data_IF_229670981655
#
_entry.id   IF_229670981655
#
_cell.length_a   1.000
_cell.length_b   1.000
_cell.length_c   1.000
_cell.angle_alpha   90.00
_cell.angle_beta   90.00
_cell.angle_gamma   90.00
#
_symmetry.space_group_name_H-M   'P 1'
#
loop_
_entity.id
_entity.type
_entity.pdbx_description
1 polymer ?
#
# COMPACT_ATOMS: atom_id res chain seq x y z
N UNK A 1 62.94 -22.41 24.18
CA UNK A 1 61.74 -23.53 25.00
C UNK A 1 61.08 -22.77 26.15
N UNK A 2 60.56 -22.86 26.35
CA UNK A 2 59.89 -23.81 26.01
C UNK A 2 57.74 -23.47 26.50
N UNK A 3 57.56 -24.34 25.38
CA UNK A 3 55.93 -25.25 25.17
C UNK A 3 55.47 -25.10 26.59
N UNK A 4 54.13 -24.22 27.08
CA UNK A 4 52.95 -25.10 28.21
C UNK A 4 52.03 -25.58 27.38
N UNK A 5 51.31 -26.60 26.92
CA UNK A 5 50.45 -26.90 27.07
C UNK A 5 49.39 -27.03 27.84
N UNK A 6 47.95 -27.11 27.46
CA UNK A 6 47.27 -26.58 28.15
C UNK A 6 46.38 -27.85 29.01
N UNK A 7 45.82 -27.72 30.24
CA UNK A 7 45.42 -28.64 30.94
C UNK A 7 43.53 -28.95 30.72
N UNK A 8 43.30 -30.29 30.71
CA UNK A 8 42.01 -30.36 30.84
C UNK A 8 41.55 -30.09 32.21
N UNK A 9 39.47 -30.03 32.28
CA UNK A 9 39.33 -31.22 33.20
C UNK A 9 38.14 -31.80 32.43
N UNK A 10 37.99 -33.20 32.59
CA UNK A 10 36.70 -33.93 33.86
C UNK A 10 35.80 -34.07 33.00
N UNK A 11 34.83 -35.29 33.22
CA UNK A 11 33.77 -35.66 32.58
C UNK A 11 32.66 -35.81 32.64
N UNK A 12 31.79 -35.43 32.25
CA UNK A 12 29.93 -35.75 32.47
C UNK A 12 29.54 -36.50 33.85
N UNK A 13 28.29 -36.24 34.22
CA UNK A 13 27.49 -36.96 34.79
C UNK A 13 26.70 -37.64 33.91
N UNK A 14 26.73 -39.36 34.22
CA UNK A 14 25.73 -40.20 33.54
C UNK A 14 23.64 -40.03 34.17
N UNK A 15 23.20 -40.23 33.03
CA UNK A 15 21.85 -40.35 33.43
C UNK A 15 21.47 -41.69 34.26
N UNK A 16 20.55 -41.82 35.20
CA UNK A 16 19.88 -43.54 35.63
C UNK A 16 18.46 -43.40 34.08
N UNK A 17 18.66 -44.76 33.93
CA UNK A 17 17.79 -45.69 32.79
C UNK A 17 16.79 -46.19 33.87
N UNK A 18 15.04 -46.30 33.26
CA UNK A 18 14.46 -47.26 33.61
C UNK A 18 13.09 -45.97 33.11
N UNK A 19 11.44 -46.82 32.69
CA UNK A 19 12.00 -47.59 31.62
C UNK A 19 10.54 -47.81 31.00
N UNK A 20 10.05 -48.84 30.16
CA UNK A 20 8.37 -48.87 29.69
C UNK A 20 7.73 -48.30 28.40
N UNK A 21 7.59 -49.13 27.74
CA UNK A 21 6.61 -49.36 26.21
C UNK A 21 5.63 -48.20 25.72
N UNK A 22 5.38 -48.18 24.91
CA UNK A 22 4.18 -48.15 23.99
C UNK A 22 3.17 -47.46 24.32
N UNK A 23 2.35 -46.28 23.18
CA UNK A 23 1.91 -46.66 22.19
C UNK A 23 1.12 -44.79 21.72
N UNK A 24 0.81 -44.66 20.32
CA UNK A 24 0.20 -44.06 19.83
C UNK A 24 -1.39 -43.56 20.52
N UNK A 25 -1.48 -42.47 20.46
CA UNK A 25 -3.01 -41.82 19.94
C UNK A 25 -3.02 -40.19 20.22
N UNK A 26 -3.77 -39.50 18.88
CA UNK A 26 -4.52 -38.45 19.01
C UNK A 26 -5.86 -38.66 19.56
N UNK A 27 -6.55 -37.56 20.29
CA UNK A 27 -7.92 -37.51 20.69
C UNK A 27 -7.70 -35.65 20.78
N UNK A 28 -9.07 -35.37 19.95
CA UNK A 28 -9.29 -33.48 19.92
C UNK A 28 -11.03 -33.97 20.86
N UNK A 29 -11.14 -33.25 21.43
CA UNK A 29 -12.34 -33.36 22.07
C UNK A 29 -13.38 -31.51 21.60
N UNK A 30 -14.32 -31.89 21.21
CA UNK A 30 -15.68 -30.70 21.15
C UNK A 30 -16.38 -31.01 22.12
N UNK A 31 -16.86 -29.50 22.95
CA UNK A 31 -18.02 -29.64 23.24
C UNK A 31 -19.63 -28.93 22.95
N UNK A 32 -20.66 -30.00 23.30
CA UNK A 32 -21.49 -29.14 22.58
C UNK A 32 -22.66 -29.42 23.61
N UNK A 33 -23.59 -28.26 23.56
CA UNK A 33 -24.77 -27.49 24.39
C UNK A 33 -26.06 -28.21 23.41
N UNK A 34 -26.99 -29.41 24.02
CA UNK A 34 -28.18 -29.64 23.19
C UNK A 34 -29.25 -28.66 24.69
N UNK A 35 -29.97 -28.43 24.04
CA UNK A 35 -31.90 -28.39 25.04
C UNK A 35 -32.60 -28.25 23.60
N UNK A 36 -33.65 -29.18 23.82
CA UNK A 36 -34.76 -29.73 22.86
C UNK A 36 -35.87 -28.85 23.44
N UNK A 37 -36.78 -28.41 22.92
CA UNK A 37 -38.04 -29.81 22.24
C UNK A 37 -38.74 -28.71 21.41
N UNK A 38 -39.56 -29.64 20.15
CA UNK A 38 -40.57 -30.12 20.62
C UNK A 38 -41.86 -29.89 19.42
N UNK A 39 -42.59 -30.78 18.96
CA UNK A 39 -43.22 -30.56 17.50
C UNK A 39 -44.77 -29.41 17.36
N UNK A 40 -44.70 -29.31 15.72
CA UNK A 40 -46.33 -29.32 15.55
C UNK A 40 -46.68 -28.89 14.21
N UNK A 41 -46.89 -30.01 13.54
CA UNK A 41 -46.96 -29.63 12.12
C UNK A 41 -47.99 -29.15 11.14
N UNK A 42 -48.36 -27.97 10.77
CA UNK A 42 -48.88 -26.85 9.78
C UNK A 42 -48.29 -26.17 8.80
N UNK A 43 -49.03 -26.91 7.42
CA UNK A 43 -48.24 -26.65 6.25
C UNK A 43 -49.11 -25.54 5.88
N UNK A 44 -49.18 -24.15 5.38
CA UNK A 44 -49.57 -23.55 4.34
C UNK A 44 -48.92 -23.69 3.64
N UNK A 45 -49.12 -24.15 2.11
CA UNK A 45 -48.84 -23.71 0.93
C UNK A 45 -47.90 -22.05 0.82
N UNK A 46 -46.48 -22.19 0.83
CA UNK A 46 -46.18 -20.95 0.34
C UNK A 46 -46.01 -21.07 -1.50
N UNK A 47 -46.31 -20.55 -2.01
CA UNK A 47 -46.42 -20.59 -3.50
C UNK A 47 -44.47 -20.02 -3.44
N UNK A 48 -43.64 -20.59 -4.18
CA UNK A 48 -42.82 -21.00 -4.37
C UNK A 48 -42.62 -19.92 -5.59
N UNK A 49 -42.10 -18.01 -5.51
CA UNK A 49 -41.80 -17.62 -6.65
C UNK A 49 -40.50 -18.07 -7.21
N UNK A 50 -40.69 -18.45 -8.23
CA UNK A 50 -39.24 -18.98 -8.60
C UNK A 50 -38.69 -17.31 -9.09
N UNK A 51 -37.72 -16.62 -8.20
CA UNK A 51 -37.01 -16.13 -8.60
C UNK A 51 -35.63 -16.61 -9.49
N UNK A 52 -35.52 -15.94 -10.29
CA UNK A 52 -34.46 -16.66 -11.61
C UNK A 52 -33.84 -15.99 -10.91
N UNK A 53 -32.53 -16.91 -10.52
CA UNK A 53 -30.93 -16.27 -10.21
C UNK A 53 -30.51 -16.44 -11.68
N UNK A 54 -30.04 -15.25 -11.81
CA UNK A 54 -28.96 -15.15 -12.88
C UNK A 54 -27.64 -16.25 -12.56
N UNK A 55 -27.47 -16.84 -13.82
CA UNK A 55 -26.57 -17.41 -13.56
C UNK A 55 -25.44 -17.11 -12.70
N UNK A 56 -24.67 -17.92 -11.65
CA UNK A 56 -23.86 -17.24 -11.18
C UNK A 56 -22.34 -17.56 -12.27
N UNK A 57 -21.65 -16.59 -12.47
CA UNK A 57 -20.96 -16.21 -13.39
C UNK A 57 -19.44 -17.50 -12.92
N UNK A 58 -19.45 -18.67 -13.96
CA UNK A 58 -18.28 -19.60 -13.42
C UNK A 58 -17.33 -19.20 -13.32
N UNK A 59 -16.33 -19.81 -12.21
CA UNK A 59 -15.40 -18.81 -11.74
C UNK A 59 -14.23 -19.11 -12.97
N UNK A 60 -13.98 -18.01 -13.74
CA UNK A 60 -13.24 -17.79 -14.77
C UNK A 60 -11.93 -18.20 -14.37
N UNK A 61 -11.50 -19.47 -14.38
CA UNK A 61 -9.77 -20.23 -14.11
C UNK A 61 -9.11 -19.28 -14.67
N UNK A 62 -8.30 -18.82 -13.49
CA UNK A 62 -7.63 -17.03 -13.78
C UNK A 62 -5.92 -18.29 -14.79
N UNK A 63 -5.62 -17.63 -16.27
CA UNK A 63 -4.56 -18.15 -16.58
C UNK A 63 -3.36 -17.95 -16.16
N UNK A 64 -2.83 -19.05 -15.82
CA UNK A 64 -1.10 -19.15 -14.96
C UNK A 64 -0.12 -18.26 -16.08
N UNK A 65 0.37 -17.34 -14.67
CA UNK A 65 1.53 -16.47 -15.41
C UNK A 65 2.54 -17.06 -16.10
N UNK A 66 3.02 -16.25 -17.30
CA UNK A 66 4.08 -16.94 -17.52
C UNK A 66 5.00 -15.96 -17.11
N UNK A 67 5.98 -17.86 -16.37
CA UNK A 67 7.65 -17.36 -16.08
C UNK A 67 8.83 -16.87 -16.81
N UNK A 68 8.95 -15.66 -16.53
CA UNK A 68 10.35 -15.49 -17.68
C UNK A 68 11.58 -16.22 -16.35
N UNK A 69 12.41 -16.78 -17.12
CA UNK A 69 13.69 -17.95 -16.79
C UNK A 69 14.60 -16.94 -16.45
N UNK A 70 14.81 -15.89 -17.70
CA UNK A 70 16.33 -15.58 -17.79
C UNK A 70 15.95 -13.95 -18.27
N UNK A 71 16.01 -13.13 -16.73
CA UNK A 71 15.53 -11.33 -17.62
C UNK A 71 17.06 -10.61 -16.93
N UNK A 72 17.93 -11.67 -16.93
CA UNK A 72 19.40 -10.36 -16.55
C UNK A 72 19.92 -10.91 -15.61
N UNK A 73 20.84 -10.05 -15.02
CA UNK A 73 20.98 -9.74 -13.72
C UNK A 73 19.99 -9.94 -12.57
N UNK A 74 19.86 -10.69 -11.71
CA UNK A 74 19.60 -11.10 -10.18
C UNK A 74 19.81 -11.18 -9.11
N UNK A 75 20.68 -9.96 -8.29
CA UNK A 75 21.31 -9.83 -6.64
C UNK A 75 20.18 -10.51 -5.73
N UNK A 76 19.22 -10.08 -6.17
CA UNK A 76 17.90 -9.97 -5.23
C UNK A 76 17.56 -11.57 -5.53
N UNK A 77 17.76 -12.42 -6.45
CA UNK A 77 16.94 -13.86 -6.03
C UNK A 77 15.65 -13.57 -6.63
N UNK A 78 14.76 -13.00 -7.11
CA UNK A 78 13.23 -12.69 -7.44
C UNK A 78 13.34 -13.22 -8.66
N UNK A 79 12.03 -14.09 -8.79
CA UNK A 79 11.25 -14.78 -9.79
C UNK A 79 10.51 -13.42 -10.53
N UNK A 80 10.72 -13.61 -12.17
CA UNK A 80 9.80 -13.07 -12.79
C UNK A 80 9.01 -13.30 -13.57
N UNK A 81 7.22 -12.99 -13.65
CA UNK A 81 6.42 -13.69 -14.13
C UNK A 81 5.97 -11.99 -15.08
N UNK A 82 4.50 -12.59 -16.13
CA UNK A 82 4.35 -11.56 -16.66
C UNK A 82 3.02 -12.15 -17.43
N UNK A 83 2.13 -10.96 -17.52
CA UNK A 83 0.90 -11.02 -18.29
C UNK A 83 0.90 -9.98 -19.50
N UNK A 84 0.83 -10.51 -20.50
CA UNK A 84 1.24 -9.85 -22.12
C UNK A 84 -0.43 -9.90 -22.51
N UNK A 85 -0.95 -9.08 -22.86
CA UNK A 85 -1.86 -8.86 -23.86
C UNK A 85 -1.81 -9.11 -25.23
N UNK A 86 -2.83 -10.59 -25.44
CA UNK A 86 -2.85 -10.81 -26.90
C UNK A 86 -2.51 -9.64 -28.12
N UNK A 87 -2.76 -8.37 -28.07
CA UNK A 87 -2.64 -7.94 -28.80
C UNK A 87 -1.47 -6.65 -28.30
N UNK A 88 -0.86 -6.60 -27.76
CA UNK A 88 0.46 -5.76 -27.16
C UNK A 88 0.59 -5.07 -28.23
N UNK A 89 1.05 -3.76 -28.25
CA UNK A 89 1.03 -2.72 -29.10
C UNK A 89 2.44 -3.04 -28.88
N UNK A 90 3.26 -2.35 -30.19
CA UNK A 90 4.68 -1.87 -30.16
C UNK A 90 4.72 -0.46 -29.58
N UNK A 91 6.04 -0.48 -28.48
CA UNK A 91 6.42 0.68 -27.35
C UNK A 91 4.92 1.06 -26.86
N UNK A 92 4.70 -0.19 -26.31
CA UNK A 92 3.74 -0.11 -25.26
C UNK A 92 4.29 0.05 -23.73
N UNK A 93 3.45 0.33 -23.59
CA UNK A 93 3.77 1.30 -21.09
C UNK A 93 4.08 -0.46 -20.52
N UNK A 94 4.96 -0.50 -19.77
CA UNK A 94 4.97 -1.60 -19.02
C UNK A 94 4.86 -1.25 -17.20
N UNK A 95 3.46 -1.41 -16.26
CA UNK A 95 3.56 -1.59 -15.12
C UNK A 95 4.18 -2.88 -14.40
N UNK A 96 5.27 -3.06 -13.43
CA UNK A 96 6.08 -3.73 -12.14
C UNK A 96 4.70 -3.52 -11.17
N UNK A 97 4.41 -4.89 -10.68
CA UNK A 97 3.32 -5.13 -9.86
C UNK A 97 4.37 -5.98 -8.65
N UNK A 98 4.17 -5.98 -7.83
CA UNK A 98 4.81 -5.82 -5.84
C UNK A 98 3.67 -6.32 -5.27
N UNK A 99 3.90 -7.89 -5.54
CA UNK A 99 2.67 -8.33 -4.02
C UNK A 99 2.97 -7.84 -2.42
N UNK A 100 1.99 -8.02 -1.56
CA UNK A 100 2.36 -7.89 0.07
C UNK A 100 3.08 -9.16 0.47
N UNK A 101 3.73 -9.27 1.44
CA UNK A 101 3.60 -10.38 2.46
C UNK A 101 2.68 -11.75 2.49
N UNK A 102 3.47 -12.53 2.47
CA UNK A 102 2.55 -13.56 2.17
C UNK A 102 2.01 -14.21 0.62
N UNK A 103 1.96 -13.51 -0.01
CA UNK A 103 1.53 -13.31 -1.28
C UNK A 103 2.22 -14.03 -2.24
N UNK A 104 1.95 -14.29 -3.29
CA UNK A 104 2.46 -14.87 -4.33
C UNK A 104 1.99 -13.59 -5.91
N UNK A 105 3.37 -13.49 -6.60
CA UNK A 105 2.76 -12.90 -7.80
C UNK A 105 1.57 -13.34 -8.38
N UNK A 106 1.05 -14.64 -8.75
CA UNK A 106 -0.09 -15.34 -9.14
C UNK A 106 -1.36 -15.10 -8.56
N UNK A 107 -0.94 -14.82 -7.14
CA UNK A 107 -2.23 -14.55 -6.24
C UNK A 107 -2.31 -12.83 -6.50
N UNK A 108 -1.61 -11.93 -6.34
CA UNK A 108 -1.52 -10.93 -6.64
C UNK A 108 -2.15 -10.17 -8.37
N UNK A 109 -1.92 -10.72 -9.17
CA UNK A 109 -2.55 -11.23 -10.42
C UNK A 109 -4.03 -11.51 -10.54
N UNK A 110 -4.33 -12.15 -9.84
CA UNK A 110 -5.70 -12.77 -10.03
C UNK A 110 -6.57 -11.62 -9.50
N UNK A 111 -6.40 -11.21 -7.97
CA UNK A 111 -7.37 -10.36 -7.22
C UNK A 111 -6.93 -8.95 -7.60
N UNK A 112 -6.06 -8.19 -7.87
CA UNK A 112 -5.51 -6.83 -8.16
C UNK A 112 -6.25 -6.12 -9.02
N UNK A 113 -6.64 -6.83 -10.26
CA UNK A 113 -7.60 -6.23 -11.09
C UNK A 113 -6.28 -5.60 -12.25
N UNK A 114 -5.55 -6.07 -12.30
CA UNK A 114 -4.13 -5.31 -13.07
C UNK A 114 -4.36 -5.90 -14.63
N UNK A 115 -4.63 -7.13 -14.34
CA UNK A 115 -4.13 -8.14 -16.04
C UNK A 115 -5.71 -7.34 -16.42
N UNK A 116 -6.83 -7.35 -15.70
CA UNK A 116 -8.05 -6.65 -16.94
C UNK A 116 -7.53 -5.13 -17.12
N UNK A 117 -7.09 -4.48 -16.89
CA UNK A 117 -6.39 -3.28 -17.37
C UNK A 117 -5.78 -3.11 -18.12
N UNK A 118 -4.93 -4.29 -18.50
CA UNK A 118 -3.45 -4.74 -19.68
C UNK A 118 -4.17 -5.03 -20.78
N UNK A 119 -4.98 -6.34 -20.71
CA UNK A 119 -5.94 -6.54 -21.73
C UNK A 119 -6.54 -5.12 -22.39
N UNK A 120 -7.52 -4.44 -21.58
CA UNK A 120 -8.04 -3.14 -21.76
C UNK A 120 -7.37 -2.19 -22.61
N UNK A 121 -6.17 -1.92 -22.05
CA UNK A 121 -5.54 -0.69 -22.43
C UNK A 121 -4.10 -0.86 -22.86
N UNK A 122 -3.78 -2.07 -23.25
CA UNK A 122 -2.74 -2.33 -24.17
C UNK A 122 -1.56 -2.28 -23.52
N UNK A 123 -1.15 -2.49 -22.23
CA UNK A 123 0.23 -2.40 -21.45
C UNK A 123 1.02 -3.67 -20.82
N UNK A 124 1.57 -4.12 -20.62
CA UNK A 124 2.74 -5.28 -20.34
C UNK A 124 2.32 -5.48 -18.27
N UNK A 125 2.11 -6.30 -17.75
CA UNK A 125 2.29 -6.31 -16.86
C UNK A 125 3.44 -7.27 -16.62
N UNK A 126 4.53 -6.86 -15.40
CA UNK A 126 5.77 -7.79 -15.08
C UNK A 126 5.43 -7.89 -13.27
N UNK A 127 5.37 -9.41 -13.12
CA UNK A 127 4.96 -9.26 -11.72
C UNK A 127 6.43 -9.90 -11.32
N UNK A 128 7.20 -8.95 -9.91
CA UNK A 128 8.36 -9.50 -9.46
C UNK A 128 7.52 -10.68 -8.03
N UNK A 129 8.43 -11.30 -7.94
CA UNK A 129 7.73 -12.56 -7.04
C UNK A 129 9.43 -12.52 -6.01
N UNK A 130 8.65 -12.61 -4.55
CA UNK A 130 9.43 -12.97 -3.40
C UNK A 130 9.51 -14.40 -2.89
N UNK A 131 10.02 -15.22 -2.39
CA UNK A 131 9.63 -16.29 -1.72
C UNK A 131 10.38 -16.72 -0.49
N UNK A 132 10.49 -17.37 0.14
CA UNK A 132 10.44 -18.10 1.88
C UNK A 132 12.45 -17.75 1.91
N UNK A 133 12.65 -18.19 0.74
CA UNK A 133 14.23 -18.31 0.87
C UNK A 133 14.65 -16.27 0.84
N UNK A 134 13.69 -15.41 0.11
CA UNK A 134 14.38 -14.13 0.34
C UNK A 134 13.52 -13.43 1.83
N UNK A 135 12.79 -13.96 2.13
CA UNK A 135 12.43 -13.55 3.42
C UNK A 135 11.13 -14.57 3.97
N UNK A 136 11.30 -14.59 5.33
CA UNK A 136 10.53 -16.00 5.78
C UNK A 136 9.07 -15.97 5.78
N UNK A 137 8.36 -14.61 5.61
CA UNK A 137 7.10 -14.38 5.01
C UNK A 137 7.10 -13.97 3.42
N UNK A 138 7.62 -14.03 2.90
CA UNK A 138 7.37 -13.63 1.13
C UNK A 138 7.58 -12.28 1.22
N UNK A 139 7.83 -11.58 2.06
CA UNK A 139 8.10 -9.61 2.08
C UNK A 139 8.89 -9.33 1.06
N UNK A 140 8.74 -8.26 0.15
CA UNK A 140 10.19 -7.70 0.14
C UNK A 140 10.70 -7.12 1.13
N UNK A 141 12.20 -6.76 1.02
CA UNK A 141 12.93 -6.42 2.06
C UNK A 141 13.49 -5.38 1.93
N UNK A 142 11.86 -4.20 1.72
CA UNK A 142 12.12 -3.07 1.64
C UNK A 142 12.72 -2.34 2.84
N UNK A 143 13.33 -2.60 3.75
CA UNK A 143 14.09 -1.71 4.70
C UNK A 143 15.52 -2.08 4.99
N UNK A 144 16.08 -3.42 4.19
CA UNK A 144 17.31 -4.20 4.20
C UNK A 144 18.30 -3.15 3.13
N UNK A 145 19.39 -2.48 3.80
CA UNK A 145 20.15 -2.07 2.68
C UNK A 145 21.09 -2.57 1.21
N UNK A 146 20.93 -4.41 1.08
CA UNK A 146 21.46 -4.95 0.53
C UNK A 146 20.50 -5.34 -0.43
N UNK A 147 19.25 -5.09 -0.04
CA UNK A 147 17.95 -5.16 -1.00
C UNK A 147 17.69 -3.36 -1.56
N UNK A 148 17.90 -2.75 -0.87
CA UNK A 148 17.14 -1.44 -1.76
C UNK A 148 17.99 -0.33 -2.28
N UNK A 149 19.30 -0.89 -1.98
CA UNK A 149 20.54 0.48 -2.59
C UNK A 149 20.54 0.39 -4.61
N UNK A 150 20.64 1.14 -4.96
CA UNK A 150 20.70 1.53 -6.40
C UNK A 150 22.00 0.41 -6.53
N UNK A 151 21.62 -0.87 -7.72
CA UNK A 151 22.69 -1.84 -8.09
C UNK A 151 22.86 -2.68 -7.35
N UNK A 152 21.80 -3.27 -5.77
CA UNK A 152 22.10 -3.99 -5.16
C UNK A 152 20.22 -4.80 -5.01
N UNK A 153 20.64 -6.26 -4.34
CA UNK A 153 19.60 -6.77 -4.41
C UNK A 153 17.89 -6.96 -4.82
N UNK A 154 16.69 -6.96 -4.35
CA UNK A 154 16.16 -6.80 -5.06
C UNK A 154 15.31 -5.57 -6.23
N UNK A 155 15.85 -4.62 -5.46
CA UNK A 155 15.96 -3.23 -6.41
C UNK A 155 16.70 -3.75 -7.75
N UNK A 156 17.48 -4.02 -7.61
CA UNK A 156 18.56 -4.47 -8.73
C UNK A 156 17.46 -5.26 -9.83
N UNK A 157 17.31 -6.50 -9.32
CA UNK A 157 16.59 -7.48 -9.56
C UNK A 157 15.47 -6.74 -10.24
N UNK A 158 14.38 -6.07 -9.92
CA UNK A 158 13.49 -5.13 -10.32
C UNK A 158 13.40 -4.18 -11.47
N UNK A 159 14.54 -3.50 -11.76
CA UNK A 159 15.20 -2.76 -12.12
C UNK A 159 15.43 -3.66 -13.77
N UNK A 160 16.14 -4.74 -13.61
CA UNK A 160 16.54 -6.08 -14.58
C UNK A 160 15.67 -6.07 -15.35
N UNK A 161 14.17 -6.52 -14.77
CA UNK A 161 12.97 -6.98 -15.29
C UNK A 161 12.73 -5.64 -16.32
N UNK A 162 12.43 -4.67 -15.07
CA UNK A 162 11.81 -3.58 -16.74
C UNK A 162 13.06 -3.91 -17.73
N UNK A 163 14.13 -3.85 -17.87
CA UNK A 163 15.10 -3.58 -19.52
C UNK A 163 14.78 -5.04 -20.01
N UNK A 164 14.53 -5.52 -19.49
CA UNK A 164 14.32 -7.52 -20.09
C UNK A 164 12.86 -7.43 -20.42
N UNK A 165 11.76 -6.06 -19.97
CA UNK A 165 10.56 -6.12 -20.91
C UNK A 165 10.83 -5.43 -21.74
N UNK A 166 11.62 -4.55 -21.66
CA UNK A 166 12.00 -3.61 -23.11
C UNK A 166 12.41 -4.42 -24.37
N UNK A 167 13.60 -5.27 -24.34
CA UNK A 167 14.01 -5.73 -24.76
C UNK A 167 13.43 -7.06 -25.70
N UNK A 168 12.51 -7.78 -24.62
CA UNK A 168 12.09 -9.30 -25.02
C UNK A 168 10.49 -8.49 -25.78
N UNK A 169 9.97 -7.85 -25.21
CA UNK A 169 8.87 -7.36 -25.47
C UNK A 169 8.47 -6.54 -26.53
N UNK A 170 9.09 -5.32 -26.35
CA UNK A 170 9.48 -4.39 -27.21
C UNK A 170 8.30 -2.98 -26.43
N UNK A 171 8.73 -2.56 -24.98
CA UNK A 171 7.73 -1.94 -24.57
C UNK A 171 8.77 -0.58 -24.15
N UNK A 172 7.92 0.33 -24.22
CA UNK A 172 8.71 1.43 -24.57
C UNK A 172 9.46 2.06 -22.82
N UNK A 173 10.84 2.17 -22.85
CA UNK A 173 11.71 2.35 -21.23
C UNK A 173 11.17 3.71 -20.74
N UNK A 174 10.36 4.90 -21.52
CA UNK A 174 10.00 5.79 -21.51
C UNK A 174 8.36 6.17 -20.14
N UNK A 175 7.87 4.93 -20.33
CA UNK A 175 6.22 4.43 -20.23
C UNK A 175 6.58 3.30 -18.97
N UNK A 176 7.64 3.02 -17.99
CA UNK A 176 7.52 2.26 -17.62
C UNK A 176 7.00 2.71 -15.99
N UNK A 177 6.15 2.04 -15.49
CA UNK A 177 5.48 2.61 -13.94
C UNK A 177 5.47 1.34 -12.87
N UNK A 178 5.81 1.58 -11.68
CA UNK A 178 6.11 0.45 -10.48
C UNK A 178 4.72 0.66 -9.43
N UNK A 179 3.84 -0.35 -8.91
CA UNK A 179 2.88 -0.74 -8.05
C UNK A 179 2.91 -1.24 -7.29
N UNK A 180 2.55 -1.43 -5.79
CA UNK A 180 2.40 -2.50 -5.25
C UNK A 180 1.58 -2.58 -3.59
N UNK A 181 1.52 -3.59 -3.14
CA UNK A 181 0.97 -3.85 -1.79
C UNK A 181 1.59 -4.04 -0.56
N UNK A 182 1.43 -3.27 0.65
CA UNK A 182 2.12 -3.63 1.95
C UNK A 182 3.69 -3.55 1.27
N UNK A 183 4.31 -4.74 1.91
CA UNK A 183 6.20 -4.42 1.82
C UNK A 183 6.04 -4.21 -0.04
N UNK A 184 5.28 -4.74 -0.86
CA UNK A 184 5.77 -4.32 -2.16
C UNK A 184 4.97 -2.60 -2.35
N UNK A 185 4.49 -2.63 -1.99
CA UNK A 185 4.16 -0.56 -1.73
C UNK A 185 5.31 0.07 -1.41
N UNK A 186 5.94 -0.31 -0.11
CA UNK A 186 7.33 -0.03 0.17
C UNK A 186 8.15 0.04 -0.60
N UNK A 187 8.34 -1.56 -1.40
CA UNK A 187 9.47 -1.86 -2.04
C UNK A 187 9.03 -0.45 -3.46
N UNK A 188 8.09 -0.32 -3.89
CA UNK A 188 7.59 0.49 -4.76
C UNK A 188 8.20 1.75 -4.63
N UNK A 189 8.01 2.51 -3.41
CA UNK A 189 8.47 3.74 -2.75
C UNK A 189 10.41 3.59 -2.99
N UNK A 190 10.90 2.34 -2.70
CA UNK A 190 12.54 2.24 -3.71
C UNK A 190 12.82 2.42 -4.53
N UNK A 191 11.83 1.39 -5.46
CA UNK A 191 12.39 1.48 -6.92
C UNK A 191 11.46 3.03 -7.51
N UNK A 192 11.22 3.94 -6.94
CA UNK A 192 10.85 5.40 -7.39
C UNK A 192 12.26 6.46 -6.74
N UNK A 193 13.20 5.94 -5.87
CA UNK A 193 14.32 6.34 -4.75
C UNK A 193 15.27 6.34 -5.60
N UNK A 194 15.12 5.06 -5.80
CA UNK A 194 16.56 4.19 -6.44
C UNK A 194 16.93 4.49 -7.55
N UNK A 195 15.78 4.26 -8.31
CA UNK A 195 15.66 4.49 -9.86
C UNK A 195 14.29 5.41 -10.83
N UNK A 196 14.94 6.74 -10.47
CA UNK A 196 13.55 7.61 -10.59
C UNK A 196 13.90 7.63 -12.03
N UNK A 197 14.74 7.49 -12.55
CA UNK A 197 15.38 7.27 -13.92
C UNK A 197 14.41 6.36 -15.10
N UNK A 198 14.57 5.46 -14.51
CA UNK A 198 12.84 4.04 -15.19
C UNK A 198 11.62 4.47 -15.11
N UNK A 199 11.04 5.21 -13.70
CA UNK A 199 9.75 5.13 -13.78
C UNK A 199 9.43 6.41 -13.87
N UNK A 200 8.31 6.29 -14.52
CA UNK A 200 7.46 7.93 -15.09
C UNK A 200 6.52 7.90 -13.93
N UNK A 201 5.83 7.03 -13.22
CA UNK A 201 5.03 7.15 -12.61
C UNK A 201 5.53 6.41 -11.66
N UNK A 202 4.50 5.94 -10.14
CA UNK A 202 4.29 4.81 -9.30
C UNK A 202 3.27 5.01 -8.51
N UNK A 203 2.82 3.73 -7.85
CA UNK A 203 1.58 3.77 -7.35
C UNK A 203 1.62 3.06 -5.60
N UNK A 204 1.53 3.87 -4.85
CA UNK A 204 2.31 3.35 -3.16
C UNK A 204 0.59 2.44 -2.61
N UNK A 205 0.20 1.10 -2.51
CA UNK A 205 -0.99 0.73 -2.21
C UNK A 205 -0.05 0.21 -0.38
N UNK A 206 -0.91 1.00 0.70
CA UNK A 206 -0.88 0.54 2.01
C UNK A 206 0.80 0.43 2.36
N UNK A 207 1.73 1.19 1.80
CA UNK A 207 2.79 1.41 1.43
C UNK A 207 3.64 2.15 2.58
N UNK A 208 4.73 2.50 2.64
CA UNK A 208 5.75 3.33 3.52
C UNK A 208 6.82 4.34 2.72
N UNK A 209 6.69 5.44 3.29
CA UNK A 209 8.25 6.35 2.50
C UNK A 209 9.60 5.37 2.31
N UNK A 210 10.05 6.09 1.74
CA UNK A 210 11.61 5.27 1.41
C UNK A 210 12.52 5.99 2.32
N UNK A 211 13.53 4.89 2.82
CA UNK A 211 14.32 5.03 4.02
C UNK A 211 13.51 5.41 5.40
N UNK A 212 12.40 4.96 5.54
CA UNK A 212 11.95 5.18 6.81
C UNK A 212 12.53 4.18 8.02
N UNK A 213 12.51 3.06 7.80
CA UNK A 213 13.71 2.15 7.93
C UNK A 213 14.95 1.31 6.83
N UNK A 214 15.92 0.86 8.33
CA UNK A 214 17.23 0.21 7.68
C UNK A 214 17.77 -1.18 7.97
N UNK A 215 16.64 -1.65 8.90
CA UNK A 215 16.52 -2.44 9.94
C UNK A 215 15.18 -3.26 10.21
N UNK A 216 15.00 -4.37 10.84
CA UNK A 216 13.60 -4.66 11.54
C UNK A 216 12.86 -3.78 12.18
N UNK A 217 13.85 -3.28 13.29
CA UNK A 217 13.46 -2.99 14.54
C UNK A 217 12.57 -1.41 14.49
N UNK A 218 13.74 -0.90 12.84
CA UNK A 218 13.33 0.76 12.35
C UNK A 218 11.95 -0.07 11.61
N UNK A 219 12.51 -0.73 10.15
CA UNK A 219 11.02 -1.51 9.62
C UNK A 219 9.44 -1.45 10.88
N UNK A 220 9.55 -1.68 11.81
CA UNK A 220 8.30 -2.33 12.63
C UNK A 220 7.88 -0.99 13.10
N UNK A 221 8.73 0.03 13.45
CA UNK A 221 8.36 1.61 14.13
C UNK A 221 8.30 1.94 12.62
N UNK A 222 8.25 2.04 11.39
CA UNK A 222 8.13 2.81 10.36
C UNK A 222 6.20 2.41 10.28
N UNK A 223 6.09 1.02 10.20
CA UNK A 223 4.85 0.38 9.76
C UNK A 223 3.71 0.84 10.64
N UNK A 224 4.42 1.00 12.53
CA UNK A 224 3.42 1.38 13.13
C UNK A 224 3.84 1.50 14.37
N UNK A 225 3.99 2.99 15.08
CA UNK A 225 2.89 4.09 14.98
C UNK A 225 3.19 5.20 13.69
N UNK A 226 4.27 4.52 12.88
CA UNK A 226 4.87 5.78 11.62
C UNK A 226 5.52 6.69 12.89
N UNK A 227 6.39 6.61 11.46
CA UNK A 227 7.67 7.38 11.53
C UNK A 227 7.21 9.01 11.28
N UNK A 228 7.69 10.00 12.50
CA UNK A 228 7.31 11.82 12.06
C UNK A 228 8.45 12.40 11.55
N UNK A 229 8.75 12.33 10.00
CA UNK A 229 10.01 13.52 9.88
C UNK A 229 9.43 14.33 9.17
N UNK A 230 10.27 15.43 9.27
CA UNK A 230 9.99 17.00 8.33
C UNK A 230 9.83 16.31 6.52
N UNK A 231 9.37 17.00 6.04
CA UNK A 231 9.50 16.38 4.83
C UNK A 231 10.54 16.98 3.66
N UNK A 232 11.60 17.87 4.39
CA UNK A 232 12.84 18.22 4.12
C UNK A 232 13.86 16.80 4.40
N UNK A 233 13.69 16.16 5.39
CA UNK A 233 14.50 14.53 5.89
C UNK A 233 13.95 13.94 5.24
N UNK A 234 12.18 13.93 5.00
CA UNK A 234 11.93 12.52 3.97
C UNK A 234 12.53 12.75 2.62
N UNK A 235 12.77 14.35 1.66
CA UNK A 235 12.90 14.36 0.84
C UNK A 235 14.41 14.16 0.52
N UNK A 236 15.59 14.21 1.53
CA UNK A 236 16.84 14.01 1.72
C UNK A 236 16.85 12.70 1.35
N UNK A 237 16.87 11.61 1.82
CA UNK A 237 16.50 10.02 2.11
C UNK A 237 16.28 10.02 0.53
N UNK A 238 15.21 10.45 -0.37
CA UNK A 238 15.12 10.21 -1.80
C UNK A 238 16.35 10.68 -2.35
N UNK A 239 16.56 11.59 -2.12
CA UNK A 239 17.85 12.36 -2.77
C UNK A 239 19.37 11.62 -2.46
N UNK A 240 19.33 10.91 -1.74
CA UNK A 240 20.72 9.86 -1.37
C UNK A 240 20.31 8.89 -2.02
N UNK A 241 19.29 8.08 -2.41
CA UNK A 241 19.26 6.76 -2.93
C UNK A 241 20.23 6.76 -4.30
N UNK A 242 19.76 8.08 -5.18
CA UNK A 242 20.56 8.39 -6.68
C UNK A 242 20.94 10.15 -6.35
N UNK A 243 22.54 10.01 -5.47
CA UNK A 243 23.08 11.27 -5.19
C UNK A 243 23.37 11.46 -6.91
N UNK A 244 23.22 13.36 -7.08
CA UNK A 244 23.21 14.00 -8.62
C UNK A 244 22.44 13.75 -9.32
N UNK A 245 21.10 12.56 -9.01
CA UNK A 245 19.86 12.81 -10.51
C UNK A 245 19.33 14.09 -10.14
N UNK A 246 19.17 14.81 -11.47
CA UNK A 246 18.79 16.00 -12.01
C UNK A 246 17.90 15.92 -13.28
N UNK A 247 17.07 14.66 -13.45
CA UNK A 247 15.65 14.27 -14.00
C UNK A 247 14.77 14.69 -13.16
N UNK A 248 13.37 14.81 -13.92
CA UNK A 248 12.35 14.77 -13.33
C UNK A 248 12.20 13.83 -12.57
N UNK A 249 11.30 13.75 -11.32
CA UNK A 249 11.55 12.85 -10.27
C UNK A 249 9.74 12.24 -10.97
N UNK A 250 9.91 11.05 -10.81
CA UNK A 250 8.25 10.49 -11.07
C UNK A 250 6.98 10.72 -10.09
N UNK A 251 5.86 11.30 -10.74
CA UNK A 251 4.84 10.95 -10.27
C UNK A 251 4.70 10.16 -9.26
N UNK A 252 3.55 10.29 -8.03
CA UNK A 252 3.40 9.17 -7.19
C UNK A 252 1.75 9.46 -6.43
N UNK A 253 1.06 8.00 -6.92
CA UNK A 253 -0.19 8.15 -6.07
C UNK A 253 -0.24 6.61 -4.85
N UNK A 254 -0.75 7.79 -3.96
CA UNK A 254 -1.12 6.72 -2.67
C UNK A 254 -2.04 6.38 -2.38
N UNK A 255 -2.37 4.90 -1.95
CA UNK A 255 -3.47 4.59 -2.04
C UNK A 255 -3.63 4.12 -0.38
N UNK A 256 -4.30 4.24 0.88
CA UNK A 256 -4.29 3.93 1.86
C UNK A 256 -6.05 3.88 2.86
N UNK A 257 -5.93 3.04 3.41
CA UNK A 257 -7.17 2.33 4.07
C UNK A 257 -6.97 3.52 4.91
N UNK A 258 -7.87 4.31 5.30
CA UNK A 258 -7.71 5.06 7.04
C UNK A 258 -7.89 4.20 8.55
N UNK A 259 -8.37 2.71 8.00
CA UNK A 259 -8.62 1.55 9.26
C UNK A 259 -7.23 0.53 9.18
N UNK A 260 -6.17 1.38 8.47
CA UNK A 260 -5.02 -0.13 8.42
C UNK A 260 -4.43 -0.06 9.83
N UNK A 261 -4.63 -1.17 10.73
CA UNK A 261 -4.20 -1.63 11.59
C UNK A 261 -2.45 -1.89 11.57
N UNK A 262 -2.24 -2.77 10.35
CA UNK A 262 -0.79 -3.32 9.97
C UNK A 262 0.28 -1.65 9.37
N UNK A 263 -0.23 -0.97 8.86
CA UNK A 263 0.35 0.04 8.12
C UNK A 263 -0.19 1.52 8.63
N UNK A 264 0.24 2.30 9.86
CA UNK A 264 -0.96 3.02 10.04
C UNK A 264 -0.98 4.03 9.25
N UNK A 265 -2.27 4.77 8.93
CA UNK A 265 -2.43 5.63 8.00
C UNK A 265 -1.82 7.12 8.35
N UNK A 266 -1.05 7.10 8.98
CA UNK A 266 0.01 8.13 8.81
C UNK A 266 1.08 7.66 7.80
N UNK A 267 1.23 6.69 7.36
CA UNK A 267 2.23 6.70 6.63
C UNK A 267 1.90 7.41 5.07
N UNK A 268 0.61 7.23 4.75
CA UNK A 268 -0.01 7.94 3.91
C UNK A 268 0.20 9.54 3.69
N UNK A 269 0.26 10.14 4.59
CA UNK A 269 0.74 11.81 5.01
C UNK A 269 2.26 11.57 4.75
N UNK A 270 3.18 11.14 5.42
CA UNK A 270 4.59 11.04 5.71
C UNK A 270 4.87 10.23 3.98
N UNK A 271 4.34 9.90 3.17
CA UNK A 271 4.63 9.74 2.00
C UNK A 271 4.31 10.69 1.31
N UNK A 272 2.87 11.51 1.39
CA UNK A 272 2.81 12.78 0.82
C UNK A 272 3.48 13.63 1.49
N UNK A 273 4.18 13.75 2.62
CA UNK A 273 4.85 14.77 2.97
C UNK A 273 6.58 14.80 2.31
N UNK A 274 6.65 13.15 1.83
CA UNK A 274 8.47 13.00 1.52
C UNK A 274 8.34 13.29 -0.11
N UNK A 275 7.11 12.92 -0.77
CA UNK A 275 7.19 12.64 -2.27
C UNK A 275 6.46 14.73 -2.87
N UNK A 276 5.69 15.35 -2.11
CA UNK A 276 5.81 17.01 -2.01
C UNK A 276 7.16 17.55 -1.86
N UNK A 277 7.93 16.96 -0.64
CA UNK A 277 9.27 17.75 -1.07
C UNK A 277 10.06 17.65 -1.56
N UNK A 278 10.07 16.21 -2.14
CA UNK A 278 10.84 15.92 -3.73
C UNK A 278 10.32 16.70 -5.25
N UNK A 279 9.64 16.92 -4.74
CA UNK A 279 8.78 17.68 -5.64
C UNK A 279 9.05 19.24 -5.81
N UNK A 280 9.38 19.83 -4.61
CA UNK A 280 9.41 21.35 -4.04
C UNK A 280 7.75 21.82 -4.14
N UNK A 281 6.72 21.46 -3.65
CA UNK A 281 5.55 21.25 -3.81
C UNK A 281 5.38 21.60 -2.14
N UNK A 282 4.25 22.25 -1.92
CA UNK A 282 3.79 22.41 -0.43
C UNK A 282 2.84 21.18 0.00
N UNK A 283 2.23 21.60 0.93
CA UNK A 283 1.66 20.41 1.56
C UNK A 283 -0.12 20.67 1.75
N UNK A 284 -0.78 22.22 0.69
CA UNK A 284 -1.78 22.28 0.55
C UNK A 284 -2.19 21.33 -0.66
N UNK A 285 -3.33 20.67 -1.09
CA UNK A 285 -3.84 19.67 -2.42
C UNK A 285 -4.05 21.28 -3.00
N UNK A 286 -3.74 20.88 -4.47
CA UNK A 286 -4.58 21.79 -5.53
C UNK A 286 -5.53 21.41 -6.23
N UNK A 287 -5.61 20.24 -5.57
CA UNK A 287 -7.15 19.95 -5.81
C UNK A 287 -7.45 18.78 -4.68
N UNK A 288 -8.93 18.92 -4.54
CA UNK A 288 -9.52 17.79 -3.73
C UNK A 288 -11.23 17.40 -4.38
N UNK A 289 -11.09 15.84 -4.68
CA UNK A 289 -12.64 15.20 -5.06
C UNK A 289 -12.41 13.90 -4.35
N UNK A 290 -13.84 13.33 -4.56
CA UNK A 290 -14.82 12.24 -3.94
C UNK A 290 -14.60 11.07 -5.20
N UNK A 291 -13.61 10.11 -5.13
CA UNK A 291 -13.86 8.78 -5.98
C UNK A 291 -15.02 7.70 -5.62
N UNK A 292 -16.01 7.16 -6.19
CA UNK A 292 -16.43 6.15 -6.31
C UNK A 292 -17.25 6.51 -5.34
N UNK A 293 -18.21 4.95 -5.53
CA UNK A 293 -19.60 4.89 -4.07
C UNK A 293 -19.46 4.76 -2.90
N UNK A 294 -17.84 4.59 -2.79
CA UNK A 294 -17.56 4.74 -1.47
C UNK A 294 -16.59 5.63 -0.55
N UNK A 295 -17.12 6.84 -1.20
CA UNK A 295 -16.41 8.55 -1.28
C UNK A 295 -15.12 8.19 -0.65
N UNK A 296 -14.01 7.68 -1.51
CA UNK A 296 -12.73 7.77 -1.81
C UNK A 296 -12.71 9.05 -1.46
N UNK A 297 -11.37 9.63 -0.59
CA UNK A 297 -10.81 11.11 -0.43
C UNK A 297 -10.16 11.28 -1.43
N UNK A 298 -9.77 11.97 -2.50
CA UNK A 298 -8.36 12.51 -3.06
C UNK A 298 -7.71 13.60 -2.90
N UNK A 299 -6.65 13.82 -3.02
CA UNK A 299 -5.86 15.09 -2.46
C UNK A 299 -4.90 15.25 -3.93
N UNK A 300 -5.24 16.46 -4.35
CA UNK A 300 -3.66 16.58 -6.00
C UNK A 300 -2.82 17.29 -5.16
N UNK A 301 -1.90 17.27 -5.33
CA UNK A 301 -0.25 18.29 -5.13
C UNK A 301 0.33 18.24 -6.58
N UNK A 302 0.11 19.62 -7.11
CA UNK A 302 0.69 19.57 -8.21
C UNK A 302 0.97 21.23 -9.15
N UNK A 303 1.62 21.62 -9.95
CA UNK A 303 1.37 23.27 -9.91
C UNK A 303 0.44 24.02 -10.22
N UNK A 304 -0.33 22.79 -11.15
CA UNK A 304 -1.98 23.23 -11.46
C UNK A 304 -2.50 22.20 -11.06
N UNK A 305 -4.23 22.53 -10.80
CA UNK A 305 -5.52 21.59 -10.76
C UNK A 305 -5.23 20.72 -11.90
N UNK A 306 -5.32 19.37 -11.60
CA UNK A 306 -5.56 18.34 -12.73
C UNK A 306 -3.92 17.93 -13.03
N UNK A 307 -2.79 18.30 -12.73
CA UNK A 307 -1.23 17.64 -13.09
C UNK A 307 -0.46 17.48 -11.68
N UNK A 308 -1.18 16.03 -11.51
CA UNK A 308 -0.96 15.73 -9.96
C UNK A 308 0.51 15.18 -10.21
N UNK A 309 1.23 15.84 -9.70
CA UNK A 309 2.48 14.89 -9.70
C UNK A 309 2.65 14.06 -8.11
N UNK A 310 2.14 14.01 -7.34
CA UNK A 310 1.86 13.55 -5.84
C UNK A 310 -0.53 13.27 -5.53
N UNK A 311 -0.59 12.65 -6.04
CA UNK A 311 -2.16 11.89 -5.30
C UNK A 311 -2.09 11.22 -4.43
N UNK A 312 -2.83 11.60 -3.52
CA UNK A 312 -3.32 10.86 -1.92
C UNK A 312 -5.19 10.30 -1.94
N UNK A 313 -5.03 9.41 -2.09
CA UNK A 313 -6.07 8.48 -1.71
C UNK A 313 -6.47 7.90 -0.90
N UNK A 314 -7.27 8.40 0.51
CA UNK A 314 -7.69 7.98 1.60
C UNK A 314 -9.28 6.69 1.31
N UNK A 315 -8.82 6.03 1.76
CA UNK A 315 -9.94 5.03 1.13
C UNK A 315 -10.84 4.70 2.72
N UNK A 316 -12.17 4.93 2.77
CA UNK A 316 -12.49 5.05 3.72
C UNK A 316 -13.25 4.05 4.74
N UNK A 317 -13.32 3.41 6.04
CA UNK A 317 -13.81 2.25 6.35
C UNK A 317 -12.94 0.78 5.98
N UNK A 318 -12.12 0.95 5.00
CA UNK A 318 -10.69 -0.05 5.08
C UNK A 318 -9.78 -0.43 5.76
N UNK A 319 -9.33 -1.56 6.13
CA UNK A 319 -7.69 -1.64 6.50
C UNK A 319 -6.95 -2.11 5.82
N UNK A 320 -5.85 -3.00 6.41
CA UNK A 320 -4.94 -3.32 5.31
C UNK A 320 -4.93 -3.69 4.18
N UNK A 321 -5.33 -3.79 3.11
CA UNK A 321 -5.21 -4.56 1.99
C UNK A 321 -5.40 -3.26 0.17
N UNK A 322 -5.50 -4.22 -0.67
CA UNK A 322 -5.56 -3.36 -2.09
C UNK A 322 -7.12 -3.19 -2.13
N UNK A 323 -7.69 -2.00 -2.36
CA UNK A 323 -9.22 -2.03 -2.56
C UNK A 323 -9.34 -2.44 -3.94
N UNK A 324 -10.49 -3.19 -3.92
CA UNK A 324 -10.66 -3.76 -4.80
C UNK A 324 -12.38 -3.59 -5.25
N UNK A 325 -13.08 -3.48 -6.47
CA UNK A 325 -14.61 -3.42 -6.91
C UNK A 325 -14.81 -4.49 -7.48
N UNK A 326 -15.00 -5.67 -6.98
CA UNK A 326 -15.43 -6.74 -8.08
C UNK A 326 -16.56 -6.42 -8.80
N UNK A 327 -16.46 -6.77 -10.07
CA UNK A 327 -17.54 -7.02 -11.12
C UNK A 327 -17.02 -6.57 -12.48
N UNK A 328 -18.07 -6.44 -13.02
CA UNK A 328 -18.22 -6.52 -14.91
C UNK A 328 -17.64 -4.57 -15.76
N UNK A 329 -18.17 -3.86 -14.56
CA UNK A 329 -18.09 -2.63 -14.83
C UNK A 329 -17.05 -2.08 -15.18
N UNK A 330 -16.78 -1.07 -16.16
CA UNK A 330 -15.79 -0.14 -16.65
C UNK A 330 -14.99 0.39 -15.83
N UNK A 331 -15.19 0.86 -14.64
CA UNK A 331 -14.27 1.42 -13.51
C UNK A 331 -14.45 -0.22 -12.30
N UNK A 332 -14.65 -0.99 -12.68
CA UNK A 332 -14.86 -2.65 -11.88
C UNK A 332 -13.90 -3.44 -11.71
N UNK A 333 -12.85 -3.95 -11.13
CA UNK A 333 -12.00 -5.19 -11.11
C UNK A 333 -11.58 -5.66 -9.95
N UNK A 334 -10.63 -6.52 -10.11
CA UNK A 334 -10.16 -7.50 -9.00
C UNK A 334 -11.01 -8.44 -8.28
N UNK A 335 -10.64 -9.20 -7.44
CA UNK A 335 -11.63 -10.24 -6.61
C UNK A 335 -11.87 -9.96 -5.11
N UNK A 336 -12.01 -10.90 -4.46
CA UNK A 336 -11.92 -10.62 -3.02
C UNK A 336 -12.20 -12.44 -2.80
N UNK A 337 -12.30 -12.49 -0.86
CA UNK A 337 -12.31 -14.02 -1.01
C UNK A 337 -10.76 -14.39 -0.41
N UNK A 338 -10.16 -13.41 -0.98
CA UNK A 338 -8.24 -13.76 0.09
C UNK A 338 -8.11 -12.56 0.22
N UNK A 339 -7.25 -12.68 1.85
CA UNK A 339 -6.33 -11.78 2.18
C UNK A 339 -6.03 -10.10 1.71
N UNK A 340 -6.46 -9.01 2.16
CA UNK A 340 -5.60 -8.22 1.90
C UNK A 340 -6.36 -7.66 0.65
N UNK A 341 -7.74 -8.34 -0.22
CA UNK A 341 -8.16 -7.31 -1.23
C UNK A 341 -9.77 -7.32 -0.43
N UNK A 342 -9.97 -5.98 -0.62
CA UNK A 342 -11.68 -5.01 0.23
C UNK A 342 -11.47 -5.12 -1.09
N UNK A 343 -13.39 -5.00 -0.68
CA UNK A 343 -14.34 -4.88 -1.42
C UNK A 343 -14.93 -3.20 -0.98
N UNK A 344 -14.58 -2.60 -1.78
CA UNK A 344 -14.75 -0.90 -1.64
C UNK A 344 -14.71 0.02 -3.02
N UNK A 345 -13.71 0.18 -3.73
CA UNK A 345 -13.13 0.88 -5.16
C UNK A 345 -12.46 0.19 -5.56
N UNK A 346 -12.49 0.07 -6.54
CA UNK A 346 -11.26 -0.86 -7.83
C UNK A 346 -9.93 0.25 -8.04
N UNK A 347 -8.65 0.48 -6.90
CA UNK A 347 -7.75 1.01 -6.70
C UNK A 347 -6.90 0.76 -8.19
N UNK A 348 -7.11 0.04 -8.85
CA UNK A 348 -6.23 -0.66 -9.84
C UNK A 348 -6.65 0.40 -11.35
N UNK A 349 -8.15 0.66 -11.21
CA UNK A 349 -8.99 1.37 -12.53
C UNK A 349 -8.20 3.07 -12.07
N UNK A 350 -8.03 3.39 -11.27
CA UNK A 350 -7.93 4.95 -10.60
C UNK A 350 -6.43 4.81 -10.77
N UNK A 351 -5.48 4.24 -10.71
CA UNK A 351 -3.75 3.98 -10.70
C UNK A 351 -3.77 3.56 -12.12
N UNK A 352 -4.59 3.04 -12.73
CA UNK A 352 -3.93 2.78 -14.53
C UNK A 352 -4.73 4.31 -15.19
N UNK A 353 -5.31 5.20 -14.62
CA UNK A 353 -5.78 6.44 -15.28
C UNK A 353 -4.54 7.15 -14.87
N UNK A 354 -4.11 7.27 -13.33
CA UNK A 354 -3.20 8.42 -12.65
C UNK A 354 -1.80 8.16 -13.68
N UNK A 355 -1.03 6.80 -14.26
CA UNK A 355 -0.74 6.14 -14.92
C UNK A 355 -0.41 7.18 -16.77
N UNK A 356 -2.03 7.43 -16.52
CA UNK A 356 -2.12 8.10 -18.04
C UNK A 356 -1.86 6.75 -19.04
N UNK A 357 -2.41 5.46 -18.45
CA UNK A 357 -2.62 4.23 -19.21
C UNK A 357 -4.20 4.37 -19.59
N UNK A 358 -5.18 4.88 -19.34
CA UNK A 358 -6.59 4.83 -19.89
C UNK A 358 -6.72 5.13 -21.10
N UNK A 359 -6.36 4.55 -22.52
CA UNK A 359 -6.33 5.16 -23.68
C UNK A 359 -7.64 6.56 -23.71
N UNK A 360 -7.61 7.31 -24.78
CA UNK A 360 -8.31 7.95 -25.20
C UNK A 360 -9.84 7.83 -25.98
N UNK A 361 -10.35 7.00 -25.68
CA UNK A 361 -11.84 6.57 -26.01
C UNK A 361 -12.57 7.03 -25.19
N UNK A 362 -13.32 8.34 -26.05
CA UNK A 362 -14.19 9.25 -25.84
C UNK A 362 -14.65 8.85 -24.38
N UNK A 363 -14.67 10.20 -23.76
CA UNK A 363 -15.22 11.24 -22.74
C UNK A 363 -14.33 10.78 -21.30
N UNK A 364 -13.63 11.98 -20.41
CA UNK A 364 -14.05 11.93 -19.39
C UNK A 364 -15.45 11.85 -18.50
N UNK A 365 -16.18 11.40 -17.54
CA UNK A 365 -16.69 11.75 -16.98
C UNK A 365 -15.86 13.11 -17.00
N UNK A 366 -17.05 14.13 -17.42
CA UNK A 366 -16.67 15.46 -17.14
C UNK A 366 -17.02 15.69 -15.39
N UNK A 367 -16.35 15.52 -14.42
CA UNK A 367 -16.01 15.35 -13.33
C UNK A 367 -16.59 17.07 -12.97
N UNK A 368 -17.53 17.32 -12.82
CA UNK A 368 -17.56 18.80 -12.74
C UNK A 368 -16.64 19.73 -11.97
N UNK A 369 -15.97 20.79 -12.18
CA UNK A 369 -14.98 20.72 -11.43
C UNK A 369 -15.75 21.60 -10.00
N UNK A 370 -15.83 20.65 -8.95
CA UNK A 370 -16.36 21.16 -7.86
C UNK A 370 -15.86 22.37 -7.29
N UNK A 371 -15.93 23.05 -7.70
CA UNK A 371 -15.06 24.53 -6.65
C UNK A 371 -14.84 23.95 -5.67
N UNK A 372 -13.63 24.47 -4.99
CA UNK A 372 -13.25 23.39 -3.57
C UNK A 372 -14.66 23.94 -2.87
N UNK A 373 -15.10 22.77 -2.55
CA UNK A 373 -16.00 22.53 -1.21
C UNK A 373 -15.90 24.03 -0.29
N UNK A 374 -16.85 24.71 -0.57
CA UNK A 374 -17.13 25.65 0.49
C UNK A 374 -18.22 25.37 1.54
N UNK A 375 -17.17 23.76 1.81
CA UNK A 375 -17.71 23.41 3.34
C UNK A 375 -17.38 24.27 4.29
N UNK A 376 -18.44 25.09 5.20
CA UNK A 376 -17.95 25.84 6.46
C UNK A 376 -17.63 25.13 7.31
N UNK A 377 -15.90 25.89 7.64
CA UNK A 377 -14.90 25.02 8.10
C UNK A 377 -15.50 24.59 9.65
N UNK A 378 -15.69 23.25 9.75
CA UNK A 378 -15.70 22.37 10.58
C UNK A 378 -14.77 23.54 11.95
N UNK A 379 -15.69 23.75 13.30
CA UNK A 379 -15.02 24.07 14.56
C UNK A 379 -15.39 23.31 15.86
N UNK A 380 -14.35 22.86 16.35
CA UNK A 380 -14.42 22.14 17.28
C UNK A 380 -13.90 22.89 19.09
N UNK A 381 -14.89 22.83 19.56
CA UNK A 381 -13.87 23.22 20.66
C UNK A 381 -14.22 22.42 21.58
N UNK A 382 -13.06 22.09 22.53
CA UNK A 382 -12.61 21.22 23.46
C UNK A 382 -11.71 21.50 24.31
N UNK A 383 -11.24 20.77 24.98
CA UNK A 383 -10.14 20.82 26.39
C UNK A 383 -8.75 20.22 25.01
N UNK A 384 -7.60 20.86 25.05
CA UNK A 384 -6.48 20.24 25.17
C UNK A 384 -6.15 18.62 24.83
N UNK A 385 -6.55 17.75 26.08
CA UNK A 385 -6.77 16.56 26.25
C UNK A 385 -7.67 16.12 25.37
N UNK A 386 -8.55 16.27 25.08
CA UNK A 386 -9.85 16.04 23.90
C UNK A 386 -9.48 16.59 22.07
N UNK A 387 -8.58 17.88 22.25
CA UNK A 387 -8.35 17.51 20.70
C UNK A 387 -6.99 16.62 20.17
N UNK A 388 -6.10 16.59 21.10
CA UNK A 388 -5.77 15.30 21.15
C UNK A 388 -6.01 13.96 20.92
N UNK A 389 -6.80 13.51 21.85
CA UNK A 389 -7.94 12.27 22.00
C UNK A 389 -8.72 12.21 20.82
N UNK A 390 -9.14 12.90 19.80
CA UNK A 390 -10.00 13.44 18.72
C UNK A 390 -8.93 12.98 17.15
N UNK A 391 -7.61 13.44 17.34
CA UNK A 391 -6.83 13.80 16.25
C UNK A 391 -6.51 15.16 16.13
N UNK A 392 -6.77 15.68 16.60
CA UNK A 392 -6.67 17.35 15.99
C UNK A 392 -5.80 17.95 16.44
N UNK A 393 -5.30 17.31 17.76
CA UNK A 393 -3.56 18.18 18.22
C UNK A 393 -2.84 17.20 18.10
N UNK A 394 -1.55 17.43 18.45
CA UNK A 394 -0.22 16.48 18.62
C UNK A 394 0.03 17.07 20.09
N UNK A 395 0.63 16.26 21.30
CA UNK A 395 1.37 16.49 22.24
C UNK A 395 3.20 16.54 21.99
N UNK A 396 3.68 17.31 22.89
CA UNK A 396 5.24 17.30 23.34
C UNK A 396 5.45 18.13 24.12
N UNK A 397 6.26 17.78 25.35
CA UNK A 397 6.99 18.30 26.58
C UNK A 397 5.74 19.04 27.65
N UNK A 398 4.54 18.61 27.63
CA UNK A 398 3.48 18.70 28.39
C UNK A 398 2.72 19.87 27.60
N UNK A 399 2.87 19.73 26.45
CA UNK A 399 1.77 20.80 25.61
C UNK A 399 1.23 19.93 24.59
N UNK A 400 0.12 20.99 24.12
CA UNK A 400 -0.63 20.55 23.02
C UNK A 400 -0.48 21.71 21.76
N UNK A 401 -0.52 20.88 20.50
CA UNK A 401 -0.01 22.00 19.23
C UNK A 401 -1.25 21.39 18.05
N UNK A 402 -1.83 22.34 17.68
CA UNK A 402 -2.72 21.76 16.59
C UNK A 402 -2.19 20.95 15.64
N UNK A 403 -2.86 20.15 15.21
CA UNK A 403 -2.25 19.27 14.19
C UNK A 403 -2.40 19.72 12.66
N UNK A 404 -1.13 19.66 11.68
CA UNK A 404 -0.79 20.60 10.55
C UNK A 404 -0.27 21.60 10.82
N UNK A 405 -0.98 22.50 11.86
CA UNK A 405 -0.54 23.99 11.78
C UNK A 405 0.49 24.60 12.83
N UNK A 406 1.45 23.36 13.61
CA UNK A 406 1.69 23.29 14.72
C UNK A 406 1.68 24.38 15.80
N UNK A 407 0.30 25.32 15.94
CA UNK A 407 0.06 26.43 16.37
C UNK A 407 0.37 25.91 18.18
N UNK A 408 1.00 26.77 19.39
CA UNK A 408 0.64 25.50 20.65
C UNK A 408 -0.35 26.43 21.10
N UNK A 409 -1.30 25.51 21.70
CA UNK A 409 -2.67 25.18 22.55
C UNK A 409 -2.20 25.58 24.02
N UNK A 410 -0.94 24.87 24.53
CA UNK A 410 -0.78 25.59 25.84
C UNK A 410 -0.64 24.15 26.27
N UNK A 411 -0.73 23.82 27.62
CA UNK A 411 -0.52 22.92 28.32
C UNK A 411 -1.85 21.85 27.93
N UNK A 412 -1.39 20.39 28.14
CA UNK A 412 -1.83 19.23 27.98
C UNK A 412 -2.46 18.83 28.61
N UNK A 413 -3.90 19.50 29.02
CA UNK A 413 -4.40 18.79 30.04
C UNK A 413 -6.23 19.15 30.16
N UNK A 414 -7.25 18.53 30.92
CA UNK A 414 -8.58 19.24 30.62
C UNK A 414 -8.89 19.83 30.73
N UNK A 415 -8.31 20.95 31.41
CA UNK A 415 -8.93 22.87 31.66
C UNK A 415 -8.56 23.66 30.98
N UNK A 416 -7.53 23.64 29.55
CA UNK A 416 -6.98 24.54 28.98
C UNK A 416 -7.80 24.19 27.87
N UNK A 417 -8.34 24.89 27.11
CA UNK A 417 -9.72 24.74 26.04
C UNK A 417 -9.20 25.58 24.93
N UNK A 418 -9.75 25.67 23.78
CA UNK A 418 -9.31 25.78 22.40
C UNK A 418 -10.46 25.53 21.37
N UNK A 419 -10.87 26.63 20.49
CA UNK A 419 -12.00 26.27 19.07
C UNK A 419 -10.32 26.39 18.46
N UNK A 420 -10.58 25.09 17.58
CA UNK A 420 -9.79 24.44 16.37
C UNK A 420 -10.86 24.91 15.04
N UNK A 421 -10.43 25.21 14.73
CA UNK A 421 -11.01 25.48 12.72
C UNK A 421 -10.16 24.46 11.97
N UNK A 422 -11.09 23.66 11.71
CA UNK A 422 -10.39 22.69 10.49
C UNK A 422 -10.48 23.47 8.96
N UNK A 423 -9.42 23.85 8.40
CA UNK A 423 -8.97 24.40 6.88
C UNK A 423 -9.52 22.95 6.14
N UNK A 424 -9.68 22.57 5.05
CA UNK A 424 -9.85 21.34 4.42
C UNK A 424 -8.41 20.56 4.63
N UNK A 425 -8.67 18.90 4.84
CA UNK A 425 -7.99 18.36 4.72
C UNK A 425 -6.86 18.50 6.46
N UNK A 426 -7.79 18.08 7.69
CA UNK A 426 -6.65 17.54 8.49
C UNK A 426 -5.85 18.33 9.44
N UNK A 427 -6.11 19.43 8.96
CA UNK A 427 -5.44 20.89 9.18
C UNK A 427 -6.10 21.84 9.94
N UNK A 428 -5.25 22.39 11.56
CA UNK A 428 -6.05 22.45 12.16
C UNK A 428 -5.73 23.68 12.82
N UNK A 429 -6.39 25.25 12.99
CA UNK A 429 -5.52 26.38 13.41
C UNK A 429 -6.90 26.53 14.37
N UNK A 430 -5.91 27.53 15.54
CA UNK A 430 -6.94 28.63 16.35
C UNK A 430 -7.57 29.16 15.78
N UNK A 431 -9.07 29.11 16.32
CA UNK A 431 -10.00 30.23 15.63
C UNK A 431 -9.62 31.52 16.45
N UNK A 432 -9.54 32.92 15.43
CA UNK A 432 -9.17 34.42 16.08
C UNK A 432 -10.43 34.65 16.00
N UNK A 433 -12.07 34.46 15.75
CA UNK A 433 -12.78 35.17 15.78
C UNK A 433 -14.24 34.15 15.84
N UNK A 434 -15.11 34.83 15.20
CA UNK A 434 -16.61 33.66 15.45
C UNK A 434 -16.88 32.90 14.34
N UNK A 435 -17.10 31.30 14.54
CA UNK A 435 -16.62 30.14 14.21
C UNK A 435 -18.00 30.64 13.10
N UNK A 436 -18.32 30.33 11.99
CA UNK A 436 -19.39 30.26 11.11
C UNK A 436 -20.32 29.18 11.70
#
# INVERSE_FOLDING_TARGET
>A
MPYVTPSHPAPSPRRPRRGGRWSRTVSALAAAVTLATGAALLTPAAEAQAATAAPAAAPRAAAALERVANFGANPGALTMYVHRPAALPAGAPVVVALHGCTQSAQLYADNSGLNTFADRHGFLVVYAETTTANNANKCFNWFQPGDTRRGQGEAASIRQMVAHATTAYGTDPAKAHVTGLSAGGAMTSVMLAAYPEVFAAGAVVAGIPYGCGVDVVSAFSCMSPGADRTPAAWAQAVRDAHPGFAGPWPRVAIWHGDNDATVAPRNADELRDQWTAVHGLGQTPSRTSTLGPNNTRRSEYGPTPGQAAVEVDKVPGIGHGTPVAPGSGPEQCGATGTQHFIASICSSYWITRFFGLAGTTTEPPTEPPVDPPTEPAACWTASNYEHVRAGRATTTGGYAYAKGSGQNLGLYNTFVTHTLKESPAGHYTIATGSCP
#
